data_IF_926845959044
#
_entry.id   IF_926845959044
#
_cell.length_a   1.000
_cell.length_b   1.000
_cell.length_c   1.000
_cell.angle_alpha   90.00
_cell.angle_beta   90.00
_cell.angle_gamma   90.00
#
_symmetry.space_group_name_H-M   'P 1'
#
loop_
_entity.id
_entity.type
_entity.pdbx_description
1 polymer ?
#
# COMPACT_ATOMS: atom_id res chain seq x y z
N UNK A 1 -22.92 -15.34 -14.20
CA UNK A 1 -21.68 -15.18 -14.51
C UNK A 1 -21.77 -13.37 -14.47
N UNK A 2 -20.31 -12.74 -14.27
CA UNK A 2 -20.51 -11.45 -14.27
C UNK A 2 -20.82 -10.79 -15.34
N UNK A 3 -21.28 -9.92 -15.90
CA UNK A 3 -21.76 -9.32 -17.02
C UNK A 3 -20.38 -8.67 -17.65
N UNK A 4 -19.79 -7.79 -16.78
CA UNK A 4 -18.36 -7.20 -16.89
C UNK A 4 -17.29 -8.17 -16.30
N UNK A 5 -16.10 -7.94 -17.70
CA UNK A 5 -14.81 -8.34 -16.91
C UNK A 5 -13.79 -7.64 -17.43
N UNK A 6 -12.87 -7.54 -16.23
CA UNK A 6 -11.31 -6.67 -16.71
C UNK A 6 -10.63 -7.90 -17.10
N UNK A 7 -10.24 -7.70 -18.10
CA UNK A 7 -9.11 -8.36 -19.47
C UNK A 7 -7.53 -7.38 -18.72
N UNK A 8 -6.47 -8.43 -19.28
CA UNK A 8 -5.14 -7.85 -19.38
C UNK A 8 -4.91 -8.38 -20.52
N UNK A 9 -4.38 -7.20 -21.51
CA UNK A 9 -3.95 -7.12 -22.84
C UNK A 9 -2.13 -6.93 -22.15
N UNK A 10 -1.39 -7.37 -23.22
CA UNK A 10 0.19 -7.20 -23.26
C UNK A 10 0.59 -6.65 -24.76
N UNK A 11 0.77 -5.70 -24.88
CA UNK A 11 1.53 -4.98 -26.03
C UNK A 11 3.01 -4.67 -25.26
N UNK A 12 3.85 -5.92 -25.98
CA UNK A 12 5.39 -6.25 -25.12
C UNK A 12 5.80 -5.86 -23.82
N UNK A 13 6.32 -4.66 -23.48
CA UNK A 13 6.58 -5.06 -21.75
C UNK A 13 5.58 -4.56 -21.57
N UNK A 14 4.46 -3.94 -21.72
CA UNK A 14 3.21 -2.55 -21.62
C UNK A 14 2.08 -3.80 -21.05
N UNK A 15 1.18 -3.66 -19.80
CA UNK A 15 0.14 -4.29 -19.38
C UNK A 15 -0.92 -3.38 -19.59
N UNK A 16 -1.96 -3.76 -20.21
CA UNK A 16 -3.13 -2.50 -20.49
C UNK A 16 -4.58 -3.69 -19.57
N UNK A 17 -5.54 -2.90 -19.00
CA UNK A 17 -6.60 -3.28 -18.78
C UNK A 17 -7.92 -2.85 -19.09
N UNK A 18 -8.76 -3.64 -19.42
CA UNK A 18 -9.54 -3.23 -20.96
C UNK A 18 -10.98 -3.62 -19.77
N UNK A 19 -11.91 -3.58 -20.06
CA UNK A 19 -13.56 -3.68 -19.24
C UNK A 19 -14.20 -4.03 -20.79
N UNK A 20 -14.50 -5.37 -20.59
CA UNK A 20 -15.54 -6.28 -21.46
C UNK A 20 -16.38 -6.31 -20.86
N UNK A 21 -17.77 -6.31 -21.85
CA UNK A 21 -19.24 -6.93 -21.55
C UNK A 21 -19.39 -8.25 -22.20
N UNK A 22 -19.34 -8.91 -21.31
CA UNK A 22 -19.88 -10.63 -21.72
C UNK A 22 -20.91 -10.44 -22.88
N UNK A 23 -22.20 -9.87 -22.17
CA UNK A 23 -23.51 -10.27 -23.28
C UNK A 23 -23.32 -9.67 -24.33
N UNK A 24 -22.60 -8.34 -24.92
CA UNK A 24 -22.35 -7.93 -26.36
C UNK A 24 -20.87 -8.81 -26.56
N UNK A 25 -20.34 -8.95 -26.10
CA UNK A 25 -18.76 -9.10 -26.42
C UNK A 25 -17.67 -7.68 -26.71
N UNK A 26 -18.23 -6.85 -26.58
CA UNK A 26 -17.58 -5.65 -26.80
C UNK A 26 -17.01 -4.88 -25.52
N UNK A 27 -16.00 -4.05 -26.18
CA UNK A 27 -15.01 -3.53 -25.24
C UNK A 27 -15.78 -2.22 -24.29
N UNK A 28 -15.70 -1.99 -23.25
CA UNK A 28 -16.67 -0.91 -22.95
C UNK A 28 -15.62 0.41 -23.17
N UNK A 29 -16.28 1.20 -24.01
CA UNK A 29 -15.47 2.27 -24.40
C UNK A 29 -14.92 3.12 -23.17
N UNK A 30 -15.89 4.01 -22.74
CA UNK A 30 -15.06 4.76 -21.78
C UNK A 30 -14.00 4.30 -20.46
N UNK A 31 -14.40 3.06 -19.75
CA UNK A 31 -13.90 3.03 -18.65
C UNK A 31 -12.58 2.33 -19.19
N UNK A 32 -12.46 1.76 -20.39
CA UNK A 32 -11.22 1.40 -21.24
C UNK A 32 -10.44 2.60 -21.52
N UNK A 33 -10.62 3.52 -22.40
CA UNK A 33 -10.24 4.74 -22.58
C UNK A 33 -9.61 5.19 -21.22
N UNK A 34 -10.33 5.12 -20.19
CA UNK A 34 -9.91 6.07 -19.03
C UNK A 34 -8.52 4.76 -18.16
N UNK A 35 -8.73 3.82 -18.40
CA UNK A 35 -7.50 2.63 -18.22
C UNK A 35 -6.37 2.56 -18.90
N UNK A 36 -6.43 3.03 -20.36
CA UNK A 36 -5.61 3.72 -20.95
C UNK A 36 -4.77 4.68 -20.78
N UNK A 37 -5.48 5.85 -20.04
CA UNK A 37 -4.79 7.17 -20.20
C UNK A 37 -4.27 7.10 -18.80
N UNK A 38 -4.22 6.44 -17.81
CA UNK A 38 -3.60 6.00 -16.57
C UNK A 38 -2.61 5.16 -16.84
N UNK A 39 -2.31 4.50 -18.15
CA UNK A 39 -1.73 3.69 -17.97
C UNK A 39 -0.36 4.39 -18.95
N UNK A 40 -0.44 5.62 -19.70
CA UNK A 40 0.11 6.44 -20.05
C UNK A 40 0.93 7.51 -19.63
N UNK A 41 -0.06 8.01 -18.37
CA UNK A 41 0.34 8.32 -17.31
C UNK A 41 1.56 7.74 -16.94
N UNK A 42 1.94 6.89 -16.64
CA UNK A 42 2.86 5.69 -15.82
C UNK A 42 2.30 5.52 -14.51
N UNK A 43 1.00 5.59 -14.44
CA UNK A 43 0.23 4.76 -12.95
C UNK A 43 0.76 3.31 -13.10
N UNK A 44 0.80 3.28 -11.59
CA UNK A 44 1.49 1.77 -11.30
C UNK A 44 0.16 0.58 -12.04
N UNK A 45 0.87 -0.71 -12.55
CA UNK A 45 -0.51 -1.47 -12.78
C UNK A 45 -1.14 -1.56 -11.46
N UNK A 46 -0.81 -1.76 -9.97
CA UNK A 46 -1.80 -2.66 -9.37
C UNK A 46 -2.70 -1.25 -8.74
N UNK A 47 -2.58 0.21 -9.04
CA UNK A 47 -3.15 1.34 -8.96
C UNK A 47 -4.65 1.20 -10.46
N UNK A 48 -3.79 0.87 -11.45
CA UNK A 48 -4.47 0.71 -12.37
C UNK A 48 -5.69 -0.85 -12.62
N UNK A 49 -5.17 -1.83 -12.48
CA UNK A 49 -5.92 -2.96 -11.67
C UNK A 49 -6.85 -3.07 -10.93
N UNK A 50 -6.64 -2.17 -9.76
CA UNK A 50 -7.55 -1.43 -9.04
C UNK A 50 -8.93 -0.39 -8.88
N UNK A 51 -8.96 0.15 -9.69
CA UNK A 51 -9.45 1.26 -10.29
C UNK A 51 -10.40 0.22 -11.28
N UNK A 52 -9.47 -0.34 -12.31
CA UNK A 52 -10.78 -1.36 -13.42
C UNK A 52 -11.58 -2.32 -12.34
N UNK A 53 -11.22 -2.85 -11.46
CA UNK A 53 -11.94 -3.54 -10.72
C UNK A 53 -13.40 -2.16 -9.93
N UNK A 54 -12.76 -1.58 -9.64
CA UNK A 54 -13.54 -0.42 -8.87
C UNK A 54 -14.66 -0.34 -10.05
N UNK A 55 -14.80 -0.10 -11.47
CA UNK A 55 -15.13 0.18 -12.40
C UNK A 55 -16.16 -0.57 -12.91
N UNK A 56 -15.35 -1.80 -12.66
CA UNK A 56 -16.43 -2.72 -13.04
C UNK A 56 -17.43 -3.38 -11.72
N UNK A 57 -16.98 -3.58 -10.71
CA UNK A 57 -18.16 -3.33 -9.56
C UNK A 57 -19.21 -2.15 -10.10
N UNK A 58 -19.16 -0.92 -10.11
CA UNK A 58 -19.50 0.09 -10.39
C UNK A 58 -20.52 -0.33 -11.33
N UNK A 59 -20.08 -0.62 -12.75
CA UNK A 59 -20.60 -1.03 -13.93
C UNK A 59 -21.88 -1.93 -13.68
N UNK A 60 -21.76 -3.33 -13.30
CA UNK A 60 -22.59 -4.02 -12.47
C UNK A 60 -23.94 -3.98 -11.27
N UNK A 61 -23.23 -2.48 -10.62
CA UNK A 61 -24.14 -2.01 -10.01
C UNK A 61 -25.51 -1.20 -10.76
N UNK A 62 -24.54 -0.36 -11.74
CA UNK A 62 -25.94 0.28 -12.54
C UNK A 62 -26.58 -1.09 -13.46
N UNK A 63 -26.07 -2.06 -13.90
CA UNK A 63 -26.73 -2.69 -14.52
C UNK A 63 -28.27 -3.41 -13.81
N UNK A 64 -27.90 -3.84 -12.23
CA UNK A 64 -29.02 -4.02 -11.60
C UNK A 64 -30.03 -2.97 -11.50
N UNK A 65 -29.61 -1.95 -11.26
CA UNK A 65 -30.25 -0.87 -11.59
C UNK A 65 -30.81 -0.40 -12.71
N UNK A 66 -30.85 -0.82 -13.85
CA UNK A 66 -31.33 -0.31 -15.15
C UNK A 66 -30.87 1.22 -16.01
N UNK A 67 -29.31 1.52 -15.27
CA UNK A 67 -28.87 2.94 -15.51
C UNK A 67 -27.78 2.76 -15.94
N UNK A 68 -27.35 3.90 -16.80
CA UNK A 68 -26.70 4.58 -17.74
C UNK A 68 -25.68 5.47 -16.74
N UNK A 69 -24.26 5.47 -17.47
CA UNK A 69 -23.35 6.43 -16.71
C UNK A 69 -23.91 7.79 -16.63
N UNK A 70 -24.65 8.12 -18.14
CA UNK A 70 -25.02 9.50 -18.46
C UNK A 70 -26.09 9.95 -17.46
N UNK A 71 -27.09 9.25 -17.38
CA UNK A 71 -28.41 9.08 -16.47
C UNK A 71 -28.03 9.13 -15.08
N UNK A 72 -27.07 8.85 -14.47
CA UNK A 72 -26.37 9.30 -13.10
C UNK A 72 -25.96 10.75 -13.02
N UNK A 73 -25.35 11.15 -14.37
CA UNK A 73 -24.41 12.58 -14.27
C UNK A 73 -25.98 13.57 -13.70
N UNK A 74 -26.96 13.18 -14.72
CA UNK A 74 -28.28 14.43 -14.94
C UNK A 74 -28.90 14.07 -13.76
N UNK A 75 -28.96 13.01 -12.87
CA UNK A 75 -29.78 13.09 -11.38
C UNK A 75 -29.57 14.33 -10.80
N UNK A 76 -30.58 14.51 -9.70
CA UNK A 76 -30.67 15.59 -8.40
C UNK A 76 -29.30 15.35 -7.85
N UNK A 77 -28.97 16.59 -7.15
CA UNK A 77 -28.31 16.11 -5.96
C UNK A 77 -28.77 14.93 -5.04
N UNK A 78 -29.97 15.17 -4.34
CA UNK A 78 -30.17 14.12 -3.34
C UNK A 78 -30.39 12.62 -3.89
N UNK A 79 -31.05 12.64 -5.20
CA UNK A 79 -30.94 11.56 -6.07
C UNK A 79 -29.16 10.66 -6.06
N UNK A 80 -28.53 11.87 -7.14
CA UNK A 80 -27.12 11.13 -6.78
C UNK A 80 -26.73 10.71 -5.44
N UNK A 81 -26.77 11.40 -4.07
CA UNK A 81 -26.14 11.00 -3.07
C UNK A 81 -27.26 9.81 -2.51
N UNK A 82 -28.30 9.23 -2.79
CA UNK A 82 -28.78 8.13 -2.32
C UNK A 82 -28.44 6.99 -2.90
N UNK A 83 -27.95 7.16 -4.27
CA UNK A 83 -27.36 6.29 -5.79
C UNK A 83 -25.75 5.78 -4.85
N UNK A 84 -24.99 6.67 -4.36
CA UNK A 84 -23.97 6.66 -4.44
C UNK A 84 -23.76 5.64 -3.10
N UNK A 85 -24.61 6.22 -1.94
CA UNK A 85 -24.74 5.65 -0.55
C UNK A 85 -25.01 4.53 -0.78
N UNK A 86 -26.31 4.15 -1.73
CA UNK A 86 -26.47 2.73 -2.25
C UNK A 86 -25.71 1.94 -2.45
N UNK A 87 -24.91 2.37 -3.42
CA UNK A 87 -23.54 1.63 -3.66
C UNK A 87 -22.74 1.20 -3.05
N UNK A 88 -22.35 2.12 -1.92
CA UNK A 88 -21.76 1.79 -0.72
C UNK A 88 -22.26 0.24 0.07
N UNK A 89 -23.37 0.72 0.20
CA UNK A 89 -23.86 -0.69 0.83
C UNK A 89 -23.72 -1.75 0.22
N UNK A 90 -24.26 -1.90 -1.21
CA UNK A 90 -24.27 -2.90 -2.48
C UNK A 90 -22.71 -3.36 -2.16
N UNK A 91 -21.67 -2.65 -1.70
CA UNK A 91 -20.51 -3.26 -1.99
C UNK A 91 -20.34 -3.91 -0.51
N UNK A 92 -20.58 -3.21 0.19
CA UNK A 92 -20.55 -3.72 1.76
C UNK A 92 -21.41 -5.07 1.89
N UNK A 93 -22.73 -5.18 1.32
CA UNK A 93 -22.96 -6.81 1.24
C UNK A 93 -22.52 -7.29 0.30
N UNK A 94 -21.41 -7.32 -0.14
CA UNK A 94 -20.82 -8.36 -0.66
C UNK A 94 -21.15 -8.99 -1.97
N UNK A 95 -22.43 -8.22 -2.53
CA UNK A 95 -22.93 -8.30 -3.86
C UNK A 95 -22.32 -8.20 -5.15
N UNK A 96 -21.12 -7.65 -5.28
CA UNK A 96 -19.94 -7.48 -6.33
C UNK A 96 -18.92 -9.20 -5.81
N UNK A 97 -18.94 -9.59 -4.88
CA UNK A 97 -18.31 -10.88 -5.03
C UNK A 97 -19.25 -12.25 -5.29
N UNK A 98 -19.17 -12.84 -6.58
CA UNK A 98 -19.48 -13.61 -6.95
C UNK A 98 -19.84 -15.01 -6.78
N UNK A 99 -18.12 -15.50 -5.45
CA UNK A 99 -18.76 -16.58 -4.47
C UNK A 99 -18.66 -15.88 -3.18
N UNK A 100 -19.18 -16.52 -2.46
CA UNK A 100 -19.55 -16.35 -1.26
C UNK A 100 -17.92 -16.32 -0.30
N UNK A 101 -17.14 -15.26 0.25
CA UNK A 101 -16.39 -15.19 0.65
C UNK A 101 -16.56 -14.77 1.94
N UNK A 102 -15.84 -15.69 3.28
CA UNK A 102 -15.95 -15.21 4.05
C UNK A 102 -15.90 -14.19 5.17
N UNK A 103 -15.44 -13.31 4.52
CA UNK A 103 -14.56 -11.87 4.51
C UNK A 103 -15.31 -10.78 4.20
N UNK A 104 -16.20 -9.70 4.18
CA UNK A 104 -16.72 -8.83 3.58
C UNK A 104 -15.75 -7.83 3.22
N UNK A 105 -15.95 -6.83 2.55
CA UNK A 105 -14.95 -5.51 2.35
C UNK A 105 -15.34 -4.80 3.50
N UNK A 106 -14.09 -4.32 3.92
CA UNK A 106 -14.38 -3.09 4.91
C UNK A 106 -14.92 -1.56 4.41
N UNK A 107 -15.15 -0.75 5.42
CA UNK A 107 -15.97 0.37 4.64
C UNK A 107 -14.51 1.20 4.33
N UNK A 108 -13.67 0.99 4.59
CA UNK A 108 -12.03 1.69 4.05
C UNK A 108 -12.37 1.14 2.49
N UNK A 109 -12.45 0.31 2.66
CA UNK A 109 -12.24 -0.86 1.08
C UNK A 109 -13.49 -0.37 0.38
N UNK A 110 -14.77 -0.31 1.22
CA UNK A 110 -16.33 0.30 -0.44
C UNK A 110 -15.75 1.37 -0.22
N UNK A 111 -15.27 2.49 0.21
CA UNK A 111 -14.73 3.86 0.37
C UNK A 111 -14.12 4.19 -0.80
N UNK A 112 -12.78 3.18 -0.93
CA UNK A 112 -11.86 3.62 -1.96
C UNK A 112 -12.12 3.24 -3.13
N UNK A 113 -13.18 2.37 -2.92
CA UNK A 113 -13.65 2.03 -5.05
C UNK A 113 -14.46 2.99 -5.10
N UNK A 114 -15.75 3.25 -4.50
CA UNK A 114 -16.04 4.80 -4.80
C UNK A 114 -15.49 5.76 -5.08
N UNK A 115 -14.54 6.33 -4.26
CA UNK A 115 -12.71 7.42 -4.75
C UNK A 115 -12.73 6.98 -6.22
N UNK A 116 -12.46 5.70 -6.44
CA UNK A 116 -12.40 5.19 -8.15
C UNK A 116 -12.91 5.52 -9.10
N UNK A 117 -14.45 5.35 -8.60
CA UNK A 117 -15.49 5.55 -9.48
C UNK A 117 -15.84 7.28 -9.39
N UNK A 118 -15.80 8.14 -8.62
CA UNK A 118 -15.54 9.41 -8.81
C UNK A 118 -14.46 9.87 -9.45
N UNK A 119 -13.20 9.28 -9.85
CA UNK A 119 -11.46 9.52 -10.57
C UNK A 119 -12.39 9.91 -11.85
N UNK A 120 -12.99 8.92 -12.37
CA UNK A 120 -13.64 7.60 -13.26
C UNK A 120 -14.12 8.87 -13.71
N UNK A 121 -15.32 9.43 -13.03
CA UNK A 121 -16.39 10.31 -13.44
C UNK A 121 -15.93 11.98 -13.68
N UNK A 122 -14.56 12.14 -12.62
CA UNK A 122 -13.83 13.37 -13.00
C UNK A 122 -13.33 13.26 -14.39
N UNK A 123 -13.03 12.11 -14.76
CA UNK A 123 -12.24 11.64 -16.29
C UNK A 123 -13.42 12.26 -17.60
N UNK A 124 -14.60 11.48 -17.30
CA UNK A 124 -15.33 11.60 -17.94
C UNK A 124 -16.25 12.98 -18.11
N UNK A 125 -16.36 14.00 -17.39
CA UNK A 125 -16.17 15.40 -17.37
C UNK A 125 -15.30 16.19 -17.81
N UNK A 126 -14.46 15.61 -18.29
CA UNK A 126 -13.15 16.23 -19.34
C UNK A 126 -12.83 15.46 -21.13
N UNK A 127 -13.64 14.35 -21.06
CA UNK A 127 -13.32 13.74 -22.29
C UNK A 127 -14.63 13.37 -22.93
N UNK A 128 -15.71 14.05 -22.12
CA UNK A 128 -17.07 13.83 -22.85
C UNK A 128 -17.62 15.20 -22.65
N UNK A 129 -18.92 15.72 -22.72
CA UNK A 129 -19.74 16.82 -22.31
C UNK A 129 -20.84 16.10 -21.37
N UNK A 130 -20.06 15.34 -20.79
CA UNK A 130 -21.24 14.87 -19.52
C UNK A 130 -21.51 15.86 -18.31
N UNK A 131 -22.12 16.05 -17.74
CA UNK A 131 -22.75 17.17 -16.66
C UNK A 131 -21.67 16.42 -15.39
N UNK A 132 -21.16 17.58 -14.63
CA UNK A 132 -20.64 17.27 -13.35
C UNK A 132 -20.82 16.80 -12.33
N UNK A 133 -20.68 16.01 -11.76
CA UNK A 133 -21.60 15.25 -10.59
C UNK A 133 -21.48 16.12 -8.99
N UNK A 134 -23.22 16.38 -9.24
CA UNK A 134 -23.18 17.32 -8.01
C UNK A 134 -23.04 17.33 -6.38
N UNK A 135 -23.17 15.80 -6.07
CA UNK A 135 -22.60 15.23 -5.31
C UNK A 135 -21.19 15.83 -4.76
N UNK A 136 -20.41 16.09 -5.67
CA UNK A 136 -18.87 16.43 -5.09
C UNK A 136 -18.95 17.42 -4.99
N UNK A 137 -18.37 18.61 -3.63
CA UNK A 137 -18.41 19.55 -3.76
C UNK A 137 -17.21 19.77 -3.49
N UNK A 138 -16.85 21.41 -3.24
CA UNK A 138 -15.29 21.73 -2.86
C UNK A 138 -14.58 21.81 -1.52
N UNK A 139 -14.02 21.07 -0.80
CA UNK A 139 -13.40 21.11 0.14
C UNK A 139 -12.09 21.53 -0.06
N UNK A 140 -11.16 22.39 1.14
CA UNK A 140 -10.16 22.62 1.44
C UNK A 140 -9.43 22.08 2.43
N UNK A 141 -8.22 21.44 2.36
CA UNK A 141 -7.32 21.74 3.90
C UNK A 141 -6.00 22.30 3.86
N UNK A 142 -5.32 22.68 4.33
CA UNK A 142 -4.27 23.23 4.36
C UNK A 142 -3.30 22.09 5.30
N UNK A 143 -2.26 22.40 4.64
CA UNK A 143 -1.30 21.54 4.73
C UNK A 143 0.07 22.88 5.02
N UNK A 144 1.54 22.38 5.42
CA UNK A 144 2.49 22.76 5.52
C UNK A 144 3.54 22.18 4.70
N UNK A 145 4.63 22.51 3.67
CA UNK A 145 5.35 22.01 3.27
C UNK A 145 7.11 21.60 4.01
N UNK A 146 7.81 21.19 3.71
CA UNK A 146 8.74 20.50 4.50
C UNK A 146 9.56 21.87 4.91
N UNK A 147 9.29 23.02 4.77
CA UNK A 147 9.59 23.95 5.04
C UNK A 147 9.02 25.23 5.81
N UNK A 148 7.48 24.35 6.01
CA UNK A 148 6.72 25.36 7.14
C UNK A 148 5.66 26.25 6.24
N UNK A 149 5.51 26.18 5.18
CA UNK A 149 5.14 27.39 4.12
C UNK A 149 3.64 26.26 3.35
N UNK A 150 2.89 27.49 4.28
CA UNK A 150 1.09 27.15 4.57
C UNK A 150 0.79 26.59 3.34
N UNK A 151 -0.02 26.26 2.66
CA UNK A 151 -0.61 25.45 1.60
C UNK A 151 -2.47 25.09 1.88
N UNK A 152 -2.89 25.67 0.70
CA UNK A 152 -4.31 25.36 1.00
C UNK A 152 -4.78 24.35 -0.34
N UNK A 153 -4.61 23.67 0.13
CA UNK A 153 -4.94 22.79 -0.92
C UNK A 153 -6.55 22.50 -1.55
N UNK A 154 -7.00 22.85 -2.08
CA UNK A 154 -8.94 22.53 -2.55
C UNK A 154 -8.71 20.81 -3.67
N UNK A 155 -9.88 20.35 -3.48
CA UNK A 155 -10.55 18.85 -3.57
C UNK A 155 -11.87 18.70 -3.66
N UNK A 156 -12.34 17.85 -4.60
CA UNK A 156 -13.47 16.96 -4.47
C UNK A 156 -13.67 16.50 -3.31
N UNK A 157 -14.71 16.39 -2.75
CA UNK A 157 -14.87 15.77 -1.37
C UNK A 157 -16.33 15.42 -1.68
N UNK A 158 -17.08 13.90 -0.92
CA UNK A 158 -18.20 13.60 -1.03
C UNK A 158 -18.32 13.55 0.75
N UNK A 159 -19.80 13.64 0.95
CA UNK A 159 -19.89 13.41 2.46
C UNK A 159 -20.66 12.28 3.16
N UNK A 160 -20.96 11.30 2.37
CA UNK A 160 -22.00 10.38 2.10
C UNK A 160 -20.90 9.00 2.51
N UNK A 161 -19.48 8.89 2.57
CA UNK A 161 -18.62 7.93 2.52
C UNK A 161 -18.68 7.23 4.39
N UNK A 162 -19.01 6.07 4.16
CA UNK A 162 -18.82 5.17 5.45
C UNK A 162 -17.62 5.47 6.69
N UNK A 163 -17.98 5.46 7.94
CA UNK A 163 -17.01 5.75 8.75
C UNK A 163 -16.50 4.65 8.46
N UNK A 164 -14.58 4.95 8.39
CA UNK A 164 -13.91 3.88 8.56
C UNK A 164 -13.54 3.44 9.97
N UNK A 165 -13.25 2.34 10.43
CA UNK A 165 -12.78 1.46 11.15
C UNK A 165 -11.04 2.32 11.28
N UNK A 166 -10.40 2.84 12.36
CA UNK A 166 -9.24 2.53 12.91
C UNK A 166 -8.32 1.35 12.86
N UNK A 167 -7.82 0.59 11.81
CA UNK A 167 -7.60 -0.51 12.12
C UNK A 167 -5.67 -0.38 12.76
N UNK A 168 -5.46 -0.93 14.22
CA UNK A 168 -3.95 -0.52 14.26
C UNK A 168 -3.41 -2.08 13.90
N UNK A 169 -2.21 -1.94 13.46
CA UNK A 169 -1.41 -2.94 12.93
C UNK A 169 -0.32 -3.41 13.46
N UNK A 170 -0.50 -4.18 14.49
CA UNK A 170 1.04 -4.68 15.50
C UNK A 170 2.12 -4.46 14.49
N UNK A 171 3.08 -4.09 15.71
CA UNK A 171 4.30 -4.43 14.74
C UNK A 171 4.90 -6.10 15.33
N UNK A 172 5.66 -6.66 14.39
CA UNK A 172 6.39 -7.96 14.67
C UNK A 172 6.89 -7.39 15.75
N UNK A 173 7.39 -8.57 16.64
CA UNK A 173 7.90 -8.63 18.20
C UNK A 173 9.79 -8.94 17.55
N UNK A 174 10.33 -8.87 18.22
CA UNK A 174 11.84 -9.76 18.13
C UNK A 174 12.16 -11.06 18.41
N UNK A 175 10.80 -11.35 19.32
CA UNK A 175 11.29 -12.71 19.57
C UNK A 175 10.13 -13.49 17.99
N UNK A 176 9.29 -13.07 17.73
CA UNK A 176 8.47 -13.38 16.31
C UNK A 176 9.52 -13.43 15.33
N UNK A 177 10.15 -12.28 15.24
CA UNK A 177 11.61 -12.75 14.19
C UNK A 177 12.39 -13.48 14.33
N UNK A 178 12.83 -13.80 15.46
CA UNK A 178 14.03 -14.95 15.53
C UNK A 178 13.46 -15.98 15.50
N UNK A 179 11.83 -16.55 15.47
CA UNK A 179 11.22 -17.78 15.44
C UNK A 179 11.36 -18.20 14.32
N UNK A 180 10.90 -16.84 13.22
CA UNK A 180 10.17 -17.07 12.00
C UNK A 180 11.76 -17.38 10.64
N UNK A 181 12.91 -16.86 11.78
CA UNK A 181 14.13 -17.03 11.31
C UNK A 181 14.44 -18.26 11.63
N UNK A 182 14.41 -18.75 12.45
CA UNK A 182 14.76 -20.68 12.47
C UNK A 182 13.99 -21.64 12.02
N UNK A 183 12.95 -20.96 11.61
CA UNK A 183 11.92 -21.80 10.95
C UNK A 183 11.89 -21.74 9.33
N UNK A 184 12.71 -20.75 8.91
CA UNK A 184 13.28 -20.38 7.08
C UNK A 184 14.00 -21.94 6.78
N UNK A 185 13.20 -22.61 5.50
CA UNK A 185 14.30 -23.70 5.15
C UNK A 185 15.30 -22.90 4.18
N UNK A 186 15.37 -22.03 3.98
CA UNK A 186 16.38 -21.13 2.67
C UNK A 186 17.02 -19.91 3.59
N UNK A 187 17.70 -19.58 2.94
CA UNK A 187 18.92 -18.06 3.52
C UNK A 187 18.17 -17.03 2.71
N UNK A 188 17.53 -17.60 1.72
CA UNK A 188 16.45 -16.39 0.32
C UNK A 188 15.77 -15.50 1.62
N UNK A 189 14.81 -16.46 1.97
CA UNK A 189 13.77 -16.35 3.14
C UNK A 189 14.13 -15.44 4.43
N UNK A 190 15.77 -16.35 5.01
CA UNK A 190 15.78 -15.41 6.08
C UNK A 190 16.25 -14.02 5.86
N UNK A 191 17.56 -13.86 4.73
CA UNK A 191 17.62 -12.57 4.35
C UNK A 191 16.74 -11.47 3.60
N UNK A 192 15.39 -12.30 3.07
CA UNK A 192 14.83 -11.20 3.16
C UNK A 192 13.52 -10.61 4.32
N UNK A 193 13.61 -11.41 5.18
CA UNK A 193 12.90 -11.05 6.53
C UNK A 193 13.93 -10.04 7.65
N UNK A 194 15.18 -10.16 7.50
CA UNK A 194 16.26 -9.79 8.47
C UNK A 194 16.65 -7.78 7.78
N UNK A 195 16.21 -8.32 6.12
CA UNK A 195 16.50 -7.00 5.67
C UNK A 195 15.12 -6.11 5.52
N UNK A 196 14.23 -6.44 5.60
CA UNK A 196 12.63 -6.29 6.09
C UNK A 196 12.64 -5.08 7.47
N UNK A 197 13.27 -5.75 8.20
CA UNK A 197 13.34 -5.81 9.77
C UNK A 197 14.86 -4.42 10.00
N UNK A 198 15.39 -4.47 8.99
CA UNK A 198 16.69 -3.31 9.64
C UNK A 198 16.27 -2.54 8.64
N UNK A 199 15.81 -2.59 7.54
CA UNK A 199 16.05 -1.10 6.80
C UNK A 199 14.47 -0.33 6.50
N UNK A 200 13.51 -0.96 7.40
CA UNK A 200 12.35 -0.44 7.41
C UNK A 200 12.08 -0.55 5.60
N UNK A 201 12.02 -0.99 4.35
CA UNK A 201 11.68 -0.66 2.97
C UNK A 201 10.33 -1.36 3.33
N UNK A 202 9.75 -0.77 1.99
CA UNK A 202 8.14 -1.71 1.21
C UNK A 202 8.62 -2.97 1.12
N UNK A 203 8.10 -3.76 1.15
CA UNK A 203 8.63 -5.33 0.13
C UNK A 203 8.70 -4.75 -1.48
N UNK A 204 7.91 -3.74 -2.23
CA UNK A 204 8.04 -3.71 -3.43
C UNK A 204 9.42 -2.81 -3.71
N UNK A 205 10.08 -2.42 -2.50
CA UNK A 205 11.55 -1.29 -2.78
C UNK A 205 12.66 -2.62 -2.37
N UNK A 206 12.91 -3.41 -1.07
CA UNK A 206 13.57 -4.62 -1.43
C UNK A 206 13.26 -5.83 -2.61
N UNK A 207 12.48 -6.04 -3.01
CA UNK A 207 12.23 -7.10 -4.39
C UNK A 207 12.36 -6.28 -5.50
N UNK A 208 12.45 -4.93 -5.71
CA UNK A 208 12.92 -4.35 -6.47
C UNK A 208 14.72 -3.61 -6.69
N UNK A 209 15.36 -4.19 -5.40
CA UNK A 209 16.75 -3.82 -5.38
C UNK A 209 17.49 -4.95 -6.55
N UNK A 210 18.34 -3.99 -7.21
CA UNK A 210 19.54 -4.86 -7.84
C UNK A 210 21.18 -4.70 -7.14
N UNK A 211 21.31 -5.98 -7.15
CA UNK A 211 22.29 -6.09 -6.27
C UNK A 211 23.66 -5.87 -7.16
N UNK A 212 23.39 -5.61 -8.32
CA UNK A 212 25.53 -4.73 -9.08
C UNK A 212 25.02 -3.73 -8.75
N UNK A 213 23.92 -2.47 -8.62
CA UNK A 213 24.08 -1.30 -8.28
C UNK A 213 23.66 -0.75 -7.07
N UNK A 214 22.34 -1.63 -6.67
CA UNK A 214 21.78 -0.58 -5.49
C UNK A 214 22.77 -1.03 -3.51
N UNK A 215 23.52 -1.96 -3.85
CA UNK A 215 24.68 -2.23 -2.87
C UNK A 215 26.05 -1.24 -2.67
N UNK A 216 26.26 -0.66 -1.58
CA UNK A 216 28.10 -0.07 -1.28
C UNK A 216 28.15 -1.03 -0.65
N UNK A 217 29.01 -1.76 -1.25
CA UNK A 217 29.74 -2.86 -0.21
C UNK A 217 30.14 -2.46 1.09
N UNK A 218 31.03 -1.69 0.42
CA UNK A 218 32.23 -0.96 1.67
C UNK A 218 31.83 -0.31 2.87
N UNK A 219 30.15 0.42 2.55
CA UNK A 219 29.70 0.95 4.03
C UNK A 219 29.02 0.37 3.85
N UNK A 220 28.06 -1.05 3.61
CA UNK A 220 27.23 -1.78 3.78
C UNK A 220 25.80 -1.24 3.68
N UNK A 221 25.40 -0.84 2.71
CA UNK A 221 23.96 0.44 2.53
C UNK A 221 23.58 -0.44 1.30
N UNK A 222 22.41 -0.45 1.50
CA UNK A 222 21.41 -0.94 0.51
C UNK A 222 20.77 0.33 0.36
N UNK A 223 19.98 0.92 -1.50
CA UNK A 223 19.45 2.08 -2.06
C UNK A 223 18.39 1.88 -2.47
N UNK A 224 17.61 2.34 -2.36
CA UNK A 224 16.53 2.14 -3.28
C UNK A 224 15.76 3.59 -3.78
N UNK A 225 15.50 3.48 -4.81
CA UNK A 225 14.85 4.54 -5.92
C UNK A 225 13.68 4.02 -7.27
N UNK A 226 12.65 4.79 -7.94
CA UNK A 226 12.23 4.42 -8.58
C UNK A 226 12.70 4.19 -9.86
N UNK A 227 12.01 2.84 -10.23
CA UNK A 227 12.25 2.07 -11.55
C UNK A 227 10.83 1.76 -12.01
N UNK A 228 10.97 1.38 -13.03
CA UNK A 228 9.09 0.99 -13.56
C UNK A 228 9.44 -0.05 -14.27
N UNK A 229 10.28 -0.34 -14.65
CA UNK A 229 11.50 -1.59 -16.11
C UNK A 229 11.42 -3.22 -15.08
N UNK A 230 11.66 -2.68 -13.86
CA UNK A 230 11.59 -3.86 -13.25
C UNK A 230 10.77 -5.32 -13.65
N UNK A 231 11.64 -6.13 -13.40
CA UNK A 231 11.06 -7.51 -14.22
C UNK A 231 9.63 -8.04 -13.81
N UNK A 232 10.24 -8.02 -12.03
CA UNK A 232 8.64 -8.47 -10.99
C UNK A 232 7.64 -7.37 -10.90
N UNK A 233 7.91 -6.10 -11.50
CA UNK A 233 7.12 -4.88 -11.57
C UNK A 233 6.69 -4.53 -9.96
N UNK A 234 8.32 -4.66 -8.99
CA UNK A 234 8.38 -4.26 -8.15
C UNK A 234 8.68 -2.62 -8.07
N UNK A 235 8.14 -1.78 -7.34
CA UNK A 235 8.14 -0.51 -7.74
C UNK A 235 8.69 0.47 -6.43
N UNK A 236 9.55 1.32 -6.37
CA UNK A 236 9.59 2.47 -5.05
C UNK A 236 8.69 3.37 -5.28
N UNK A 237 7.90 3.57 -4.04
CA UNK A 237 6.58 4.21 -4.38
C UNK A 237 6.67 5.36 -3.97
N UNK A 238 6.64 6.68 -4.05
CA UNK A 238 6.51 8.04 -4.67
C UNK A 238 7.76 8.70 -5.07
N UNK A 239 8.38 7.83 -6.18
CA UNK A 239 9.61 7.96 -6.51
C UNK A 239 10.63 8.42 -5.55
N UNK A 240 10.91 8.00 -4.10
CA UNK A 240 11.84 8.16 -3.21
C UNK A 240 13.03 7.49 -3.36
N UNK A 241 14.50 7.91 -3.11
CA UNK A 241 15.42 7.53 -3.43
C UNK A 241 15.36 7.66 -1.59
N UNK A 242 16.03 6.71 -1.56
CA UNK A 242 16.94 6.37 0.22
C UNK A 242 17.84 5.30 0.00
N UNK A 243 18.97 5.72 1.26
CA UNK A 243 19.42 4.82 1.85
C UNK A 243 19.36 3.88 2.92
N UNK A 244 19.70 2.78 2.81
CA UNK A 244 19.38 2.42 4.29
C UNK A 244 20.68 1.48 4.92
N UNK A 245 22.11 1.52 5.83
CA UNK A 245 22.84 0.81 6.37
C UNK A 245 22.31 -0.27 6.99
N UNK A 246 22.86 -1.22 7.17
CA UNK A 246 22.28 -2.88 7.48
C UNK A 246 23.58 -3.00 8.24
N UNK A 247 23.16 -4.18 9.33
CA UNK A 247 24.30 -4.62 10.40
C UNK A 247 25.30 -5.40 9.71
N UNK A 248 26.34 -5.64 10.25
CA UNK A 248 27.35 -6.15 9.51
C UNK A 248 27.23 -7.83 9.62
N UNK A 249 26.46 -8.35 10.56
CA UNK A 249 26.01 -9.37 10.43
C UNK A 249 24.91 -9.59 9.66
N UNK A 250 24.11 -9.26 9.26
CA UNK A 250 23.25 -9.15 7.97
C UNK A 250 23.49 -8.86 6.65
N UNK A 251 24.55 -8.05 6.65
CA UNK A 251 25.68 -7.68 5.27
C UNK A 251 26.13 -9.40 5.04
N UNK A 252 27.27 -9.41 6.17
CA UNK A 252 27.77 -11.21 6.02
C UNK A 252 26.88 -12.13 5.35
N UNK A 253 26.08 -12.20 6.25
CA UNK A 253 24.76 -13.09 5.24
C UNK A 253 24.54 -12.89 3.79
N UNK A 254 24.11 -11.98 3.33
CA UNK A 254 23.87 -11.08 2.13
C UNK A 254 24.90 -11.64 1.16
N UNK A 255 26.21 -11.60 1.67
CA UNK A 255 27.62 -11.94 0.68
C UNK A 255 27.42 -13.22 0.72
N UNK A 256 26.95 -14.27 1.98
CA UNK A 256 26.61 -15.64 1.91
C UNK A 256 25.75 -15.82 0.93
N UNK A 257 24.25 -15.21 1.08
CA UNK A 257 23.45 -15.30 0.33
C UNK A 257 23.55 -15.34 -1.30
N UNK A 258 24.36 -14.29 -1.90
CA UNK A 258 24.96 -14.20 -3.10
C UNK A 258 26.29 -15.14 -3.69
N UNK A 259 26.60 -15.72 -3.23
CA UNK A 259 27.62 -16.71 -2.77
C UNK A 259 26.74 -18.21 -3.37
N UNK A 260 25.80 -18.78 -2.23
CA UNK A 260 24.96 -19.67 -2.55
C UNK A 260 23.94 -19.48 -3.94
N UNK A 261 23.81 -18.48 -4.17
CA UNK A 261 22.86 -18.53 -5.72
C UNK A 261 23.12 -17.89 -6.63
N UNK A 262 25.07 -18.14 -7.08
CA UNK A 262 25.57 -17.40 -8.05
C UNK A 262 25.05 -18.19 -9.21
N UNK A 263 24.48 -19.62 -9.25
CA UNK A 263 24.08 -19.45 -10.58
C UNK A 263 22.60 -19.09 -11.12
N UNK A 264 21.84 -18.93 -10.05
CA UNK A 264 20.44 -18.11 -10.70
C UNK A 264 20.68 -16.29 -10.82
N UNK A 265 21.29 -15.76 -10.03
CA UNK A 265 21.89 -14.09 -10.14
C UNK A 265 22.30 -14.11 -11.09
N UNK A 266 23.54 -14.66 -11.49
CA UNK A 266 24.12 -14.24 -12.75
C UNK A 266 23.50 -13.69 -14.47
N UNK A 267 22.15 -14.42 -13.93
CA UNK A 267 21.28 -14.55 -15.48
C UNK A 267 20.41 -13.21 -14.69
N UNK A 268 20.01 -12.30 -14.13
CA UNK A 268 19.27 -11.14 -13.84
C UNK A 268 20.00 -10.34 -12.76
N UNK A 269 19.47 -9.18 -12.78
CA UNK A 269 19.94 -8.13 -11.72
C UNK A 269 18.88 -8.16 -9.88
N UNK A 270 18.27 -8.18 -10.33
CA UNK A 270 17.48 -8.42 -8.96
C UNK A 270 17.99 -9.27 -7.78
N UNK A 271 17.90 -9.14 -6.68
CA UNK A 271 18.50 -9.20 -5.82
C UNK A 271 18.00 -10.54 -4.90
N UNK A 272 16.40 -10.46 -4.89
CA UNK A 272 15.57 -11.82 -4.46
C UNK A 272 15.06 -12.55 -5.99
N UNK A 273 15.41 -13.74 -6.03
CA UNK A 273 14.92 -14.94 -6.64
C UNK A 273 14.17 -15.82 -6.64
N UNK A 274 13.54 -16.42 -7.31
CA UNK A 274 12.74 -17.94 -7.16
C UNK A 274 13.43 -18.91 -6.50
N UNK A 275 14.01 -19.62 -6.16
CA UNK A 275 15.19 -20.84 -5.60
C UNK A 275 14.72 -22.09 -6.14
N UNK A 276 12.86 -22.42 -6.34
CA UNK A 276 12.59 -23.42 -6.58
C UNK A 276 11.64 -23.87 -7.97
N UNK A 277 10.90 -24.29 -8.06
CA UNK A 277 9.65 -24.82 -9.17
C UNK A 277 10.38 -24.06 -10.92
N UNK A 278 8.97 -24.17 -11.76
CA UNK A 278 9.11 -23.55 -12.85
C UNK A 278 9.50 -22.03 -13.03
N UNK A 279 9.23 -21.64 -12.14
CA UNK A 279 9.97 -20.05 -12.01
C UNK A 279 11.55 -19.93 -11.39
N UNK A 280 12.53 -21.11 -11.29
CA UNK A 280 14.06 -20.53 -10.92
C UNK A 280 14.59 -19.65 -11.30
N UNK A 281 14.77 -18.95 -10.33
CA UNK A 281 16.03 -17.88 -11.44
C UNK A 281 15.52 -16.72 -11.64
N UNK A 282 13.82 -16.79 -11.67
CA UNK A 282 13.64 -15.29 -12.23
C UNK A 282 13.26 -14.50 -10.84
N UNK A 283 12.98 -13.43 -11.16
CA UNK A 283 12.63 -12.58 -10.06
C UNK A 283 11.58 -12.58 -8.94
N UNK A 284 11.60 -12.36 -7.59
CA UNK A 284 11.14 -12.81 -7.09
C UNK A 284 9.86 -12.25 -7.02
N UNK A 285 8.41 -12.18 -6.91
CA UNK A 285 6.93 -11.65 -7.25
C UNK A 285 6.85 -10.85 -5.75
N UNK A 286 6.25 -10.10 -5.68
CA UNK A 286 5.50 -9.88 -4.02
C UNK A 286 4.55 -10.79 -3.56
N UNK A 287 3.56 -11.53 -4.23
CA UNK A 287 2.34 -12.41 -3.96
C UNK A 287 2.98 -13.84 -3.52
N UNK A 288 4.56 -14.32 -3.86
CA UNK A 288 5.53 -15.60 -3.49
C UNK A 288 5.68 -14.96 -2.34
N UNK A 289 6.15 -14.12 -1.68
CA UNK A 289 6.70 -13.57 -0.21
C UNK A 289 5.22 -13.45 0.45
N UNK A 290 4.13 -12.96 0.20
CA UNK A 290 3.05 -12.95 1.10
C UNK A 290 2.67 -14.73 1.61
N UNK A 291 2.55 -15.32 0.12
CA UNK A 291 2.44 -17.17 0.43
C UNK A 291 3.41 -17.45 1.15
N UNK A 292 4.59 -17.36 1.10
CA UNK A 292 5.66 -17.50 2.08
C UNK A 292 5.49 -17.59 3.22
N UNK A 293 4.74 -16.42 3.74
CA UNK A 293 4.83 -15.69 5.23
C UNK A 293 3.11 -16.59 5.72
N UNK A 294 2.51 -16.81 4.96
CA UNK A 294 1.17 -17.41 5.09
C UNK A 294 1.82 -18.94 5.82
N UNK A 295 2.39 -19.56 4.75
CA UNK A 295 2.88 -20.96 4.73
C UNK A 295 3.70 -21.04 6.63
N UNK A 296 4.47 -19.79 6.61
CA UNK A 296 5.02 -19.65 8.19
C UNK A 296 4.01 -19.52 9.30
N UNK A 297 3.34 -18.50 9.01
CA UNK A 297 2.47 -18.76 9.84
C UNK A 297 1.67 -20.26 10.76
N UNK A 298 1.20 -21.05 9.29
CA UNK A 298 0.65 -22.32 9.56
C UNK A 298 1.53 -22.91 10.10
N UNK A 299 2.61 -23.14 10.27
CA UNK A 299 3.45 -23.80 10.71
C UNK A 299 4.14 -23.13 12.14
N UNK A 300 4.36 -22.00 12.29
CA UNK A 300 4.52 -21.65 13.89
C UNK A 300 3.21 -20.77 14.35
N UNK A 301 2.49 -20.61 13.92
CA UNK A 301 1.18 -19.94 14.41
C UNK A 301 1.10 -18.30 14.32
N UNK A 302 2.57 -17.87 13.95
CA UNK A 302 2.68 -16.65 14.07
C UNK A 302 2.46 -15.74 12.87
N UNK A 303 1.67 -14.85 13.21
CA UNK A 303 1.10 -13.89 11.55
C UNK A 303 2.23 -12.36 11.26
N UNK A 304 2.54 -12.93 10.56
CA UNK A 304 3.82 -11.87 10.26
C UNK A 304 3.42 -11.23 9.13
N UNK A 305 4.11 -10.40 8.24
CA UNK A 305 3.17 -9.22 7.25
C UNK A 305 4.35 -8.34 6.84
N UNK A 306 5.16 -8.16 5.63
CA UNK A 306 6.19 -6.99 5.30
C UNK A 306 5.85 -6.03 6.29
N UNK A 307 4.42 -5.64 6.25
CA UNK A 307 4.14 -4.22 6.91
C UNK A 307 4.75 -4.09 8.47
N UNK A 308 4.52 -5.42 9.07
CA UNK A 308 4.66 -5.47 10.65
C UNK A 308 6.34 -5.23 10.85
N UNK A 309 7.05 -6.26 10.07
CA UNK A 309 8.87 -6.21 10.08
C UNK A 309 9.09 -4.60 9.90
N UNK A 310 8.46 -4.01 8.86
CA UNK A 310 8.48 -2.22 8.94
C UNK A 310 8.23 -1.51 10.42
N UNK A 311 7.04 -2.19 10.61
CA UNK A 311 6.96 -0.95 12.11
C UNK A 311 7.54 -1.56 13.09
N UNK A 312 8.15 -2.84 12.93
CA UNK A 312 8.76 -3.41 14.46
C UNK A 312 9.89 -2.48 14.16
N UNK A 313 10.98 -2.02 12.39
CA UNK A 313 11.57 -1.17 12.71
C UNK A 313 12.20 0.19 12.95
N UNK A 314 10.78 1.12 12.70
CA UNK A 314 10.72 2.33 13.50
C UNK A 314 10.08 1.90 14.77
N UNK A 315 9.78 1.25 15.43
CA UNK A 315 10.01 0.96 16.91
C UNK A 315 10.84 0.78 17.58
N UNK A 316 11.85 0.12 16.73
CA UNK A 316 13.12 -0.23 17.43
C UNK A 316 14.28 1.08 16.97
N UNK A 317 14.16 1.70 16.33
CA UNK A 317 14.40 3.49 16.17
C UNK A 317 13.76 4.24 17.19
N UNK A 318 12.56 3.69 17.15
CA UNK A 318 11.88 4.82 18.53
C UNK A 318 12.54 5.05 19.77
N UNK A 319 12.68 3.33 20.14
CA UNK A 319 13.17 3.07 21.33
C UNK A 319 14.79 3.31 21.83
N UNK A 320 15.58 3.59 20.64
CA UNK A 320 16.91 3.56 20.62
C UNK A 320 17.04 5.24 20.30
N UNK A 321 15.95 6.10 20.69
CA UNK A 321 16.08 7.59 21.02
C UNK A 321 16.22 8.66 19.51
N UNK A 322 15.77 7.66 18.78
CA UNK A 322 15.88 8.67 17.13
C UNK A 322 14.74 9.63 17.11
N UNK A 323 15.02 10.92 16.31
CA UNK A 323 13.89 11.88 16.58
C UNK A 323 12.85 10.80 15.01
N UNK A 324 11.84 11.68 15.55
CA UNK A 324 10.62 11.43 14.43
C UNK A 324 11.03 11.87 12.85
N UNK A 325 11.27 12.92 12.94
CA UNK A 325 12.01 13.26 11.67
C UNK A 325 12.75 12.12 10.69
N UNK A 326 13.75 11.98 12.17
CA UNK A 326 15.06 10.46 10.69
C UNK A 326 14.00 9.45 10.22
N UNK A 327 13.13 9.13 11.56
CA UNK A 327 12.20 7.81 11.41
C UNK A 327 11.79 8.18 9.99
N UNK A 328 10.63 9.66 10.41
CA UNK A 328 10.19 9.76 8.36
C UNK A 328 10.68 9.61 7.38
N UNK A 329 12.13 10.40 7.79
CA UNK A 329 13.06 9.97 6.28
C UNK A 329 13.33 8.76 5.83
N UNK A 330 13.64 7.78 7.01
CA UNK A 330 14.25 6.60 6.89
C UNK A 330 13.15 5.69 6.18
N UNK A 331 11.56 6.05 6.71
CA UNK A 331 10.63 5.43 6.26
C UNK A 331 10.39 5.85 4.75
N UNK A 332 10.62 7.26 4.44
CA UNK A 332 10.07 7.76 2.96
C UNK A 332 8.97 8.04 3.20
N UNK A 333 8.29 8.95 3.91
CA UNK A 333 7.18 9.29 4.21
C UNK A 333 7.14 10.83 3.92
N UNK A 334 6.42 11.49 3.29
CA UNK A 334 5.96 12.58 3.11
C UNK A 334 5.77 13.26 4.12
N UNK A 335 4.94 13.10 5.19
CA UNK A 335 3.97 13.59 6.05
C UNK A 335 4.57 13.42 7.39
N UNK A 336 5.01 14.14 8.40
CA UNK A 336 5.18 13.10 9.43
C UNK A 336 4.17 12.29 10.34
N UNK A 337 3.08 12.96 9.95
CA UNK A 337 1.45 12.55 10.36
C UNK A 337 1.23 11.10 10.20
N UNK A 338 2.00 10.60 8.89
CA UNK A 338 1.85 9.02 8.65
C UNK A 338 3.19 8.26 9.47
N UNK A 339 4.16 8.85 9.75
CA UNK A 339 4.86 8.38 10.78
C UNK A 339 4.80 7.98 11.93
N UNK A 340 3.65 9.27 12.75
CA UNK A 340 3.07 9.57 14.09
C UNK A 340 1.96 8.02 14.46
N UNK A 341 1.00 8.02 13.06
CA UNK A 341 0.29 7.14 12.73
C UNK A 341 0.65 5.54 13.19
N UNK A 342 2.19 5.69 12.04
CA UNK A 342 2.76 4.29 11.58
C UNK A 342 3.35 3.70 13.06
N UNK A 343 3.93 4.41 13.62
CA UNK A 343 4.47 4.30 15.54
C UNK A 343 3.58 4.03 16.28
N UNK A 344 2.34 4.42 16.40
CA UNK A 344 1.60 3.86 17.46
C UNK A 344 1.58 4.28 18.69
N UNK A 345 1.53 5.91 18.35
CA UNK A 345 2.32 6.67 19.32
C UNK A 345 1.10 6.75 20.58
N UNK A 346 0.83 5.71 21.14
CA UNK A 346 -0.46 5.15 22.27
C UNK A 346 -0.25 6.30 23.60
N UNK A 347 -1.22 6.49 24.28
CA UNK A 347 -1.13 6.78 25.62
C UNK A 347 -0.03 5.97 26.43
N UNK A 348 0.06 4.83 26.19
CA UNK A 348 0.87 4.27 27.35
C UNK A 348 2.02 5.00 27.34
N UNK A 349 3.43 5.59 26.48
CA UNK A 349 3.98 6.32 26.64
C UNK A 349 4.06 7.84 26.68
N UNK A 350 2.91 8.55 26.70
CA UNK A 350 2.30 9.93 26.97
C UNK A 350 2.20 9.60 28.52
N UNK A 351 1.86 8.79 29.04
CA UNK A 351 1.58 7.99 30.31
C UNK A 351 3.13 7.86 31.43
N UNK A 352 4.00 7.11 30.22
CA UNK A 352 5.16 7.20 30.65
C UNK A 352 5.96 8.31 30.71
N UNK A 353 5.89 8.94 29.63
CA UNK A 353 6.56 10.21 29.47
C UNK A 353 5.82 11.15 30.96
N UNK A 354 5.22 11.03 30.98
CA UNK A 354 4.35 12.07 32.09
C UNK A 354 4.73 11.44 33.74
N UNK A 355 4.48 10.17 33.77
CA UNK A 355 5.02 9.33 34.98
C UNK A 355 6.70 10.43 35.15
N UNK A 356 7.29 10.28 34.44
CA UNK A 356 8.66 10.41 34.40
C UNK A 356 9.09 11.70 34.39
N UNK A 357 7.86 12.54 34.44
CA UNK A 357 8.17 14.16 34.63
C UNK A 357 7.87 14.16 35.53
N UNK A 358 6.68 13.98 36.15
CA UNK A 358 5.71 14.06 37.37
C UNK A 358 6.63 13.34 38.51
N UNK A 359 7.59 12.33 38.52
CA UNK A 359 8.61 11.87 39.50
C UNK A 359 10.22 12.69 39.53
N UNK A 360 10.18 13.61 38.56
CA UNK A 360 11.18 14.50 38.14
C UNK A 360 10.56 16.15 39.29
N UNK A 361 9.20 16.15 39.05
CA UNK A 361 8.41 17.44 39.58
C UNK A 361 7.32 17.61 40.35
N UNK A 362 8.12 16.23 41.61
CA UNK A 362 7.22 16.00 42.50
C UNK A 362 6.13 17.12 43.55
N UNK A 363 6.98 18.03 43.58
CA UNK A 363 6.60 19.33 44.31
C UNK A 363 5.78 20.48 43.35
N UNK A 364 5.36 20.17 42.42
CA UNK A 364 5.48 21.26 41.24
C UNK A 364 4.13 22.71 41.84
N UNK A 365 3.31 22.06 42.65
CA UNK A 365 2.21 23.35 43.16
C UNK A 365 2.20 23.23 44.53
N UNK A 366 3.00 22.55 45.30
CA UNK A 366 3.03 23.07 46.93
C UNK A 366 1.59 22.64 47.55
N UNK A 367 0.71 21.75 47.20
CA UNK A 367 -0.37 21.20 47.39
C UNK A 367 -0.53 21.41 49.08
N UNK A 368 0.09 20.50 49.78
CA UNK A 368 0.25 20.23 50.87
C UNK A 368 0.43 22.16 51.81
N UNK A 369 0.32 23.00 51.36
CA UNK A 369 0.05 24.31 51.69
C UNK A 369 -1.12 24.51 50.81
N UNK A 370 -2.25 24.10 50.43
CA UNK A 370 -3.61 24.20 49.97
C UNK A 370 -4.54 23.69 50.34
N UNK A 371 -3.70 22.58 51.47
CA UNK A 371 -5.26 21.60 52.14
C UNK A 371 -4.70 22.39 53.45
#
# INVERSE_FOLDING_TARGET
MARYAVEHIWEGKQEYFLIRDHQSWQMVLFPSKYLTHLIRANRSPNTVGRRAKSIRFYLEYLDKKEMELSQVAELEFQEQYEHYVGFLHWLKAGNHLHEKKEKLPSNKTCNAYLKDVFRFFCFLELESDMERLKVLYYDSFTTHDSIGVKRKLRFRSFNGYLKEEERNVRPAEHQEILELLKQCTNCRDQLLIMLLAETGYRIGEILGVDYTRDIDYERHTIRVFFRDDNENKARAKNAAYRRSKVSDATFQFLLFYLSKYREFLQYQPMLFVNIEGETKGKALQVDAVYRMLERMEKKTGIHTTPHMLRRYFGNMRRDAGWPLEMISEAYGHKHIDTTIKYLNLVDDQLMEASDQYYAKHSALYDVEKLL
#
